data_IF_684439678753
#
_entry.id   IF_684439678753
#
_cell.length_a   1.000
_cell.length_b   1.000
_cell.length_c   1.000
_cell.angle_alpha   90.00
_cell.angle_beta   90.00
_cell.angle_gamma   90.00
#
_symmetry.space_group_name_H-M   'P 1'
#
loop_
_entity.id
_entity.type
_entity.pdbx_description
1 polymer ?
#
# COMPACT_ATOMS: atom_id res chain seq x y z
N UNK A 1 -9.64 15.61 3.11
CA UNK A 1 -9.33 14.70 1.83
C UNK A 1 -7.78 15.61 1.66
N UNK A 2 -6.83 15.02 1.41
CA UNK A 2 -5.32 15.76 0.85
C UNK A 2 -4.41 14.88 0.32
N UNK A 3 -3.28 15.25 0.25
CA UNK A 3 -2.83 14.82 -1.26
C UNK A 3 -1.78 13.56 -0.21
N UNK A 4 -1.70 13.78 1.14
CA UNK A 4 -1.11 12.15 1.21
C UNK A 4 -2.22 11.04 1.60
N UNK A 5 -3.59 10.99 1.31
CA UNK A 5 -4.72 10.62 1.12
C UNK A 5 -4.45 9.59 -0.07
N UNK A 6 -4.04 10.41 -1.36
CA UNK A 6 -3.59 10.10 -2.64
C UNK A 6 -2.43 9.17 -2.57
N UNK A 7 -1.65 9.50 -1.61
CA UNK A 7 -0.08 8.48 -1.48
C UNK A 7 -0.58 7.57 -0.98
N UNK A 8 -1.46 7.34 0.34
CA UNK A 8 -2.13 6.01 0.74
C UNK A 8 -2.56 5.32 -0.41
N UNK A 9 -3.30 5.96 -1.07
CA UNK A 9 -4.26 4.99 -2.19
C UNK A 9 -3.20 4.44 -3.27
N UNK A 10 -2.18 5.39 -3.62
CA UNK A 10 -1.14 4.71 -4.60
C UNK A 10 -0.59 3.34 -3.73
N UNK A 11 -0.20 3.82 -2.79
CA UNK A 11 0.98 2.34 -1.91
C UNK A 11 -0.54 1.38 -2.08
N UNK A 12 -2.07 1.07 -1.74
CA UNK A 12 -2.99 0.36 -1.99
C UNK A 12 -3.12 0.04 -3.51
N UNK A 13 -2.54 0.56 -4.34
CA UNK A 13 -2.30 0.18 -5.95
C UNK A 13 -1.48 -0.65 -5.75
N UNK A 14 -0.01 -0.03 -5.45
CA UNK A 14 1.32 -1.17 -5.63
C UNK A 14 0.38 -2.75 -5.08
N UNK A 15 -0.18 -2.28 -3.52
CA UNK A 15 0.10 -3.99 -3.62
C UNK A 15 -1.51 -4.77 -3.97
N UNK A 16 -1.87 -4.08 -4.56
CA UNK A 16 -2.87 -4.96 -6.15
C UNK A 16 -2.27 -5.43 -7.09
N UNK A 17 -1.50 -4.78 -7.42
CA UNK A 17 -0.51 -4.93 -8.49
C UNK A 17 0.79 -6.35 -8.03
N UNK A 18 1.25 -6.03 -7.02
CA UNK A 18 1.95 -7.30 -6.14
C UNK A 18 1.14 -8.50 -6.15
N UNK A 19 -0.25 -8.56 -5.96
CA UNK A 19 -1.11 -9.71 -5.36
C UNK A 19 -1.56 -10.13 -6.59
N UNK A 20 -1.73 -9.31 -7.97
CA UNK A 20 -2.74 -9.04 -9.07
C UNK A 20 -4.19 -9.45 -8.36
N UNK A 21 -4.82 -8.98 -7.20
CA UNK A 21 -6.18 -9.61 -6.64
C UNK A 21 -6.57 -8.25 -5.80
N UNK A 22 -7.61 -7.87 -5.02
CA UNK A 22 -8.24 -7.02 -4.60
C UNK A 22 -7.48 -6.59 -3.54
N UNK A 23 -6.97 -5.27 -3.31
CA UNK A 23 -7.29 -4.80 -2.61
C UNK A 23 -7.53 -5.29 -0.83
N UNK A 24 -6.52 -5.79 -0.19
CA UNK A 24 -6.46 -6.21 1.10
C UNK A 24 -7.57 -7.59 1.43
N UNK A 25 -7.56 -8.66 -0.11
CA UNK A 25 -8.03 -10.14 0.19
C UNK A 25 -7.52 -10.69 0.59
N UNK A 26 -5.79 -10.79 1.33
CA UNK A 26 -5.49 -11.17 2.10
C UNK A 26 -5.45 -10.76 3.79
N UNK A 27 -6.33 -9.75 3.93
CA UNK A 27 -6.94 -9.64 4.97
C UNK A 27 -7.88 -10.03 5.64
N UNK A 28 -7.83 -11.38 6.79
CA UNK A 28 -9.07 -11.78 7.32
C UNK A 28 -9.18 -11.55 8.87
N UNK A 29 -10.21 -11.63 9.09
CA UNK A 29 -10.99 -11.14 10.85
C UNK A 29 -9.84 -12.48 11.63
N UNK A 30 -9.96 -12.57 12.79
CA UNK A 30 -9.36 -13.85 13.56
C UNK A 30 -9.93 -14.83 13.72
N UNK A 31 -11.05 -14.98 12.76
CA UNK A 31 -11.58 -16.49 12.35
C UNK A 31 -11.83 -17.14 10.92
N UNK A 32 -10.55 -16.18 10.06
CA UNK A 32 -10.46 -16.44 9.04
C UNK A 32 -10.97 -15.77 7.80
N UNK A 33 -12.69 -15.36 8.62
CA UNK A 33 -13.38 -14.38 7.53
C UNK A 33 -13.14 -13.12 6.51
N UNK A 34 -13.60 -13.13 5.38
CA UNK A 34 -13.44 -11.52 4.87
C UNK A 34 -13.85 -10.71 6.07
N UNK A 35 -13.40 -9.18 5.84
CA UNK A 35 -14.02 -8.31 6.70
C UNK A 35 -14.78 -7.25 5.91
N UNK A 36 -15.79 -6.92 5.90
CA UNK A 36 -16.85 -5.99 5.25
C UNK A 36 -16.05 -4.42 4.83
N UNK A 37 -16.30 -4.17 4.00
CA UNK A 37 -15.96 -2.81 3.87
C UNK A 37 -15.67 -1.46 4.36
N UNK A 38 -16.87 -1.42 5.06
CA UNK A 38 -16.84 -0.57 6.09
C UNK A 38 -16.13 -0.50 7.60
N UNK A 39 -16.20 -1.79 7.77
CA UNK A 39 -15.31 -2.61 8.63
C UNK A 39 -13.98 -2.27 8.54
N UNK A 40 -13.31 -2.52 7.32
CA UNK A 40 -11.97 -2.28 7.21
C UNK A 40 -11.42 -0.80 7.04
N UNK A 41 -12.52 0.07 6.58
CA UNK A 41 -12.09 1.16 6.48
C UNK A 41 -12.09 1.95 8.02
N UNK A 42 -12.48 1.21 8.87
CA UNK A 42 -12.71 1.75 10.48
C UNK A 42 -11.19 1.06 10.88
N UNK A 43 -10.95 0.09 10.42
CA UNK A 43 -9.66 -0.55 11.11
C UNK A 43 -8.35 -0.53 10.75
N UNK A 44 -8.13 0.46 8.80
CA UNK A 44 -7.76 0.74 8.50
C UNK A 44 -7.05 2.29 8.88
N UNK A 45 -8.69 3.32 9.01
CA UNK A 45 -8.32 4.44 10.40
C UNK A 45 -7.66 4.38 11.61
N UNK A 46 -7.32 3.01 12.09
CA UNK A 46 -7.17 2.80 13.58
C UNK A 46 -5.37 2.97 13.14
N UNK A 47 -5.18 2.72 11.98
CA UNK A 47 -4.14 1.86 11.87
C UNK A 47 -3.67 0.11 12.50
N UNK A 48 -4.82 -0.39 12.50
CA UNK A 48 -4.90 -1.67 12.83
C UNK A 48 -4.96 -2.73 11.93
N UNK A 49 -5.18 -1.92 10.64
CA UNK A 49 -4.29 -3.04 9.11
C UNK A 49 -4.23 -2.34 8.31
N UNK A 50 -2.80 -2.63 7.24
CA UNK A 50 -2.79 -2.41 6.34
C UNK A 50 -2.57 -3.32 5.39
N UNK A 51 -2.47 -3.28 4.04
CA UNK A 51 -2.01 -3.94 3.21
C UNK A 51 -0.93 -4.41 3.23
N UNK A 52 -1.08 -5.54 2.83
CA UNK A 52 0.32 -6.28 2.76
C UNK A 52 0.88 -7.53 1.51
N UNK A 53 1.82 -7.07 1.46
CA UNK A 53 2.58 -7.48 -0.01
C UNK A 53 3.17 -9.30 -0.18
N UNK A 54 3.32 -9.72 -1.01
CA UNK A 54 3.25 -11.26 -1.22
C UNK A 54 5.08 -11.15 -0.58
N UNK A 55 5.43 -11.90 -0.05
CA UNK A 55 6.72 -12.72 0.15
C UNK A 55 7.70 -12.42 -1.37
N UNK A 56 7.36 -12.67 -2.45
CA UNK A 56 7.85 -12.75 -3.59
C UNK A 56 8.08 -11.14 -4.59
N UNK A 57 7.51 -10.61 -3.44
CA UNK A 57 7.16 -8.73 -4.88
C UNK A 57 8.42 -8.15 -4.60
N UNK A 58 9.15 -7.54 -5.71
CA UNK A 58 9.77 -7.12 -5.96
C UNK A 58 10.36 -6.00 -5.09
N UNK A 59 11.39 -5.63 -4.52
CA UNK A 59 12.32 -5.09 -3.43
C UNK A 59 11.60 -3.66 -3.96
N UNK A 60 11.80 -2.94 -4.83
CA UNK A 60 11.18 -1.89 -5.06
C UNK A 60 10.16 -1.40 -4.91
N UNK A 61 9.39 -2.30 -4.73
CA UNK A 61 7.89 -2.26 -4.81
C UNK A 61 7.96 -2.02 -3.93
N UNK A 62 7.94 -3.17 -3.12
CA UNK A 62 7.94 -3.72 -1.54
C UNK A 62 8.40 -2.48 -0.88
N UNK A 63 9.45 -1.57 -1.06
CA UNK A 63 9.32 -0.52 -0.26
C UNK A 63 8.99 0.97 -0.53
N UNK A 64 8.90 0.91 -1.68
CA UNK A 64 8.04 2.31 -2.42
C UNK A 64 6.76 1.77 -1.85
N UNK A 65 5.55 1.24 -1.73
CA UNK A 65 4.65 0.43 -1.35
C UNK A 65 4.39 0.96 0.58
N UNK A 66 5.15 0.30 0.99
CA UNK A 66 5.40 0.28 2.68
C UNK A 66 5.66 1.55 3.20
N UNK A 67 6.59 2.89 2.13
CA UNK A 67 6.70 4.10 2.46
C UNK A 67 5.34 4.88 2.13
N UNK A 68 4.39 4.49 1.18
CA UNK A 68 3.32 5.28 1.25
C UNK A 68 2.21 4.80 2.01
N UNK A 69 2.26 3.58 2.68
CA UNK A 69 1.08 2.96 3.51
C UNK A 69 1.48 3.22 4.85
N UNK A 70 2.34 4.29 5.65
CA UNK A 70 2.99 4.69 6.41
C UNK A 70 1.00 5.26 7.34
N UNK A 71 0.78 4.35 8.30
CA UNK A 71 -0.24 5.18 9.25
C UNK A 71 0.09 6.98 9.67
N UNK A 72 1.66 7.26 10.06
CA UNK A 72 1.56 8.82 10.16
C UNK A 72 1.04 9.43 8.28
N UNK A 73 0.78 10.27 8.11
CA UNK A 73 0.73 10.78 6.89
C UNK A 73 1.72 11.66 6.63
N UNK A 74 2.43 12.25 7.68
CA UNK A 74 3.63 13.16 7.61
C UNK A 74 5.00 12.37 7.06
N UNK A 75 4.89 11.12 7.40
CA UNK A 75 6.34 10.23 6.92
C UNK A 75 5.99 9.45 5.46
N UNK A 76 4.49 9.59 4.92
CA UNK A 76 4.14 8.99 3.50
C UNK A 76 5.26 10.39 2.75
N UNK A 77 5.90 9.59 1.28
CA UNK A 77 6.59 10.72 0.94
C UNK A 77 5.76 11.43 -0.17
N UNK A 78 6.29 12.21 -0.79
CA UNK A 78 6.07 13.09 -1.97
C UNK A 78 5.28 12.40 -3.14
N UNK A 79 4.54 13.00 -3.58
CA UNK A 79 4.13 12.77 -5.39
C UNK A 79 5.68 12.62 -6.36
N UNK A 80 5.96 13.50 -6.41
CA UNK A 80 7.34 14.33 -6.96
C UNK A 80 8.26 12.82 -6.53
N UNK A 81 8.82 12.86 -5.08
CA UNK A 81 9.18 11.50 -5.09
C UNK A 81 9.32 10.05 -5.29
N UNK A 82 7.94 9.89 -4.95
CA UNK A 82 7.59 8.58 -5.56
C UNK A 82 7.56 8.31 -7.10
N UNK A 83 7.50 9.77 -8.01
CA UNK A 83 7.71 10.16 -9.51
C UNK A 83 9.34 9.90 -9.68
N UNK A 84 10.14 10.23 -8.69
CA UNK A 84 11.52 9.79 -9.36
C UNK A 84 12.21 8.71 -9.00
N UNK A 85 11.88 8.21 -8.00
CA UNK A 85 11.76 6.60 -7.12
C UNK A 85 11.57 5.71 -8.67
N UNK A 86 10.32 5.86 -9.12
CA UNK A 86 9.38 5.21 -10.14
C UNK A 86 9.95 4.96 -11.50
N UNK A 87 10.73 6.58 -11.80
CA UNK A 87 11.35 6.31 -13.21
C UNK A 87 12.97 5.67 -13.18
N UNK A 88 13.73 6.02 -11.79
CA UNK A 88 14.86 5.16 -11.56
C UNK A 88 14.71 3.69 -11.37
N UNK A 89 13.80 3.08 -10.83
CA UNK A 89 13.67 1.66 -10.67
C UNK A 89 13.51 1.44 -12.03
N UNK A 90 12.11 1.87 -13.20
CA UNK A 90 11.99 1.08 -14.51
C UNK A 90 13.38 1.45 -15.52
N UNK A 91 14.39 2.31 -14.97
CA UNK A 91 15.48 2.49 -15.87
C UNK A 91 16.43 1.81 -15.47
N UNK A 92 16.62 0.65 -14.29
CA UNK A 92 17.55 -0.55 -13.70
C UNK A 92 16.68 -1.27 -13.89
N UNK A 93 15.78 -1.48 -14.50
CA UNK A 93 15.24 -2.89 -15.11
C UNK A 93 15.75 -3.31 -16.51
N UNK A 94 16.97 -3.83 -16.55
CA UNK A 94 17.36 -3.97 -17.98
C UNK A 94 17.07 -5.77 -18.19
#
# INVERSE_FOLDING_TARGET
>A
YTEKADIYSFGVLLNELDLCDLPYSNVADSRGAGISHTRLGVLVAQGKVSPQFSPQCIPWVLEMGQDCLRFDPSQRPTAMQLAYRLRRAIAGVK
#
